data_IF_957649952572
#
_entry.id   IF_957649952572
#
_cell.length_a   1.000
_cell.length_b   1.000
_cell.length_c   1.000
_cell.angle_alpha   90.00
_cell.angle_beta   90.00
_cell.angle_gamma   90.00
#
_symmetry.space_group_name_H-M   'P 1'
#
loop_
_entity.id
_entity.type
_entity.pdbx_description
1 polymer ?
#
# COMPACT_ATOMS: atom_id res chain seq x y z
N UNK A 1 -8.41 -30.62 -4.74
CA UNK A 1 -6.79 -29.54 -3.70
C UNK A 1 -6.87 -28.74 -5.33
N UNK A 2 -7.67 -27.87 -5.01
CA UNK A 2 -7.37 -27.00 -6.50
C UNK A 2 -7.34 -25.58 -6.49
N UNK A 3 -6.25 -25.12 -6.29
CA UNK A 3 -6.07 -23.52 -5.27
C UNK A 3 -4.65 -22.98 -6.28
N UNK A 4 -4.78 -22.85 -7.41
CA UNK A 4 -3.31 -22.27 -7.81
C UNK A 4 -4.02 -21.78 -9.35
N UNK A 5 -4.82 -21.71 -9.94
CA UNK A 5 -5.51 -21.27 -11.36
C UNK A 5 -6.39 -19.58 -10.60
N UNK A 6 -6.65 -19.25 -9.47
CA UNK A 6 -7.13 -17.85 -9.64
C UNK A 6 -6.51 -16.40 -9.90
N UNK A 7 -5.57 -16.75 -9.29
CA UNK A 7 -4.54 -15.46 -9.82
C UNK A 7 -4.07 -15.01 -11.16
N UNK A 8 -4.30 -15.57 -12.25
CA UNK A 8 -3.94 -14.95 -13.38
C UNK A 8 -4.28 -14.58 -14.64
N UNK A 9 -5.88 -14.40 -14.78
CA UNK A 9 -6.77 -13.79 -15.63
C UNK A 9 -7.68 -13.20 -15.94
N UNK A 10 -8.22 -12.83 -14.57
CA UNK A 10 -9.05 -12.01 -14.19
C UNK A 10 -8.70 -10.74 -14.10
N UNK A 11 -7.38 -10.01 -13.78
CA UNK A 11 -7.01 -9.03 -13.60
C UNK A 11 -5.75 -8.44 -14.36
N UNK A 12 -6.10 -6.88 -14.85
CA UNK A 12 -5.32 -6.31 -16.15
C UNK A 12 -3.94 -6.66 -15.55
N UNK A 13 -2.55 -6.72 -16.06
CA UNK A 13 -1.22 -6.94 -15.67
C UNK A 13 -0.49 -5.77 -14.78
N UNK A 14 -1.42 -4.68 -15.23
CA UNK A 14 -0.78 -3.46 -14.59
C UNK A 14 -1.67 -3.36 -12.83
N UNK A 15 -2.84 -3.52 -13.00
CA UNK A 15 -3.56 -4.06 -11.55
C UNK A 15 -2.76 -5.63 -10.88
N UNK A 16 -2.29 -6.00 -11.42
CA UNK A 16 -1.95 -7.13 -10.58
C UNK A 16 -0.46 -6.59 -9.71
N UNK A 17 0.33 -5.82 -10.80
CA UNK A 17 1.71 -5.02 -10.46
C UNK A 17 1.45 -4.50 -8.86
N UNK A 18 0.61 -3.52 -9.32
CA UNK A 18 -0.26 -2.48 -7.99
C UNK A 18 -0.43 -3.05 -6.76
N UNK A 19 -1.25 -4.21 -7.27
CA UNK A 19 -1.67 -5.13 -6.26
C UNK A 19 -0.19 -6.27 -5.46
N UNK A 20 0.72 -6.63 -6.41
CA UNK A 20 1.74 -7.39 -5.40
C UNK A 20 2.74 -6.00 -5.11
N UNK A 21 3.04 -4.90 -5.18
CA UNK A 21 4.18 -3.87 -4.91
C UNK A 21 3.34 -3.27 -3.54
N UNK A 22 2.07 -3.22 -3.57
CA UNK A 22 1.05 -2.64 -2.14
C UNK A 22 1.23 -3.83 -1.36
N UNK A 23 1.34 -4.85 -1.50
CA UNK A 23 1.31 -5.86 -0.34
C UNK A 23 2.66 -6.49 -0.16
N UNK A 24 3.85 -6.35 -1.13
CA UNK A 24 5.29 -6.16 -0.60
C UNK A 24 5.35 -4.48 -0.05
N UNK A 25 5.00 -3.68 -0.19
CA UNK A 25 5.70 -2.33 0.52
C UNK A 25 4.59 -2.25 1.88
N UNK A 26 3.09 -2.57 2.40
CA UNK A 26 2.84 -3.08 3.52
C UNK A 26 3.91 -4.18 4.27
N UNK A 27 4.65 -5.30 3.69
CA UNK A 27 5.26 -6.01 4.38
C UNK A 27 6.39 -5.40 5.12
N UNK A 28 7.10 -4.62 3.93
CA UNK A 28 8.23 -3.91 4.11
C UNK A 28 8.29 -2.75 5.50
N UNK A 29 6.79 -2.32 5.13
CA UNK A 29 6.75 -0.89 6.08
C UNK A 29 6.31 -1.58 7.99
N UNK A 30 5.43 -2.92 7.83
CA UNK A 30 5.98 -3.51 8.99
C UNK A 30 7.24 -4.05 9.74
N UNK A 31 8.01 -4.57 8.53
CA UNK A 31 9.31 -5.04 9.10
C UNK A 31 10.07 -3.29 9.46
N UNK A 32 9.69 -1.95 8.87
CA UNK A 32 10.58 -1.08 9.23
C UNK A 32 9.85 -0.77 10.35
N UNK A 33 8.93 -0.70 10.92
CA UNK A 33 7.98 -0.41 12.35
C UNK A 33 8.59 -1.61 13.58
N UNK A 34 8.91 -2.81 13.19
CA UNK A 34 9.59 -3.81 13.91
C UNK A 34 10.65 -3.16 14.55
N UNK A 35 11.19 -2.50 13.35
CA UNK A 35 13.07 -2.45 13.36
C UNK A 35 13.39 -0.92 14.08
N UNK A 36 12.18 -0.11 13.95
CA UNK A 36 12.38 1.17 14.60
C UNK A 36 11.92 0.39 16.19
N UNK A 37 10.80 -0.25 16.25
CA UNK A 37 10.84 -0.71 18.13
C UNK A 37 11.92 -1.28 18.82
N UNK A 38 12.59 -2.34 17.82
CA UNK A 38 13.54 -3.02 18.70
C UNK A 38 14.94 -2.02 18.72
N UNK A 39 14.93 -1.32 17.50
CA UNK A 39 16.18 -0.05 17.93
C UNK A 39 16.10 0.70 18.58
N UNK A 40 14.96 1.78 19.13
CA UNK A 40 14.31 2.64 19.56
C UNK A 40 13.12 1.77 21.07
N UNK A 41 13.31 1.53 21.66
CA UNK A 41 12.63 0.78 22.53
C UNK A 41 11.57 1.93 23.61
N UNK A 42 10.59 2.06 23.66
CA UNK A 42 9.34 2.68 24.06
C UNK A 42 9.33 3.72 23.03
N UNK A 43 9.88 3.95 21.91
CA UNK A 43 9.36 5.03 21.20
C UNK A 43 7.76 4.81 20.31
N UNK A 44 8.10 3.45 19.78
CA UNK A 44 6.62 2.62 19.58
C UNK A 44 5.49 2.14 20.34
N UNK A 45 4.70 2.60 20.61
CA UNK A 45 3.79 1.90 21.22
C UNK A 45 2.74 0.84 20.19
N UNK A 46 3.31 -0.07 20.45
CA UNK A 46 2.51 -1.42 20.32
C UNK A 46 0.87 -1.49 19.68
N UNK A 47 0.52 -1.11 20.52
CA UNK A 47 -0.98 -0.84 19.82
C UNK A 47 -1.08 -0.27 18.44
N UNK A 48 0.04 1.17 18.71
CA UNK A 48 -0.09 1.58 17.00
C UNK A 48 0.57 1.24 15.89
N UNK A 49 1.21 0.20 16.49
CA UNK A 49 1.97 -1.22 15.14
C UNK A 49 0.68 -1.71 14.92
N UNK A 50 -0.17 -2.11 16.22
CA UNK A 50 -1.42 -2.97 15.26
C UNK A 50 -2.48 -2.32 14.58
N UNK A 51 -3.01 -1.25 15.03
CA UNK A 51 -3.54 -0.54 14.32
C UNK A 51 -3.16 -0.11 12.77
N UNK A 52 -1.99 0.08 12.55
CA UNK A 52 -1.04 0.34 11.28
C UNK A 52 -1.56 -0.58 10.20
N UNK A 53 -0.95 -2.48 11.23
CA UNK A 53 -1.30 -3.79 10.56
C UNK A 53 -2.67 -3.80 10.18
N UNK A 54 -3.92 -3.19 10.77
CA UNK A 54 -5.09 -3.63 10.83
C UNK A 54 -5.36 -2.27 9.39
N UNK A 55 -4.77 -1.56 9.41
CA UNK A 55 -5.13 -0.22 8.00
C UNK A 55 -4.54 -0.53 7.09
N UNK A 56 -3.47 -1.23 7.01
CA UNK A 56 -2.78 -1.95 5.72
C UNK A 56 -3.86 -3.10 5.63
N UNK A 57 -3.99 -3.99 6.14
CA UNK A 57 -4.74 -5.41 6.05
C UNK A 57 -5.66 -4.94 5.21
N UNK A 58 -6.53 -3.94 5.52
CA UNK A 58 -7.75 -3.44 5.20
C UNK A 58 -7.75 -2.61 4.03
N UNK A 59 -6.83 -2.10 3.46
CA UNK A 59 -6.59 -1.24 2.75
C UNK A 59 -6.47 -2.26 1.18
N UNK A 60 -5.39 -3.38 1.81
CA UNK A 60 -5.16 -4.32 0.72
C UNK A 60 -6.56 -5.05 0.12
N UNK A 61 -7.30 -5.30 1.14
CA UNK A 61 -8.50 -6.15 1.22
C UNK A 61 -9.13 -4.91 0.34
N UNK A 62 -9.60 -4.09 0.21
CA UNK A 62 -10.41 -3.09 -0.20
C UNK A 62 -10.20 -2.73 -1.49
N UNK A 63 -9.11 -2.93 -1.97
CA UNK A 63 -8.44 -2.52 -3.51
C UNK A 63 -8.21 -3.76 -4.36
N UNK A 64 -8.20 -4.89 -3.47
CA UNK A 64 -8.43 -6.45 -3.64
C UNK A 64 -9.81 -6.27 -4.10
N UNK A 65 -10.64 -5.72 -3.82
CA UNK A 65 -12.37 -6.10 -3.95
C UNK A 65 -12.26 -4.90 -4.95
N UNK A 66 -11.83 -4.11 -5.65
CA UNK A 66 -11.96 -3.11 -6.34
C UNK A 66 -12.85 -1.97 -6.60
N UNK A 67 -13.23 -1.62 -5.46
CA UNK A 67 -13.68 -0.81 -5.32
C UNK A 67 -12.95 0.83 -5.16
N UNK A 68 -13.44 1.58 -6.72
CA UNK A 68 -13.02 2.61 -7.47
C UNK A 68 -12.57 3.88 -6.05
N UNK A 69 -13.13 3.97 -4.84
CA UNK A 69 -12.77 4.44 -3.82
C UNK A 69 -12.03 4.38 -2.86
N UNK A 70 -11.76 3.17 -3.14
CA UNK A 70 -10.34 2.09 -2.23
C UNK A 70 -9.16 2.86 -3.09
N UNK A 71 -9.38 2.79 -4.20
CA UNK A 71 -8.10 3.17 -5.20
C UNK A 71 -7.61 4.55 -4.79
N UNK A 72 -8.85 5.45 -4.32
CA UNK A 72 -8.15 6.80 -4.08
C UNK A 72 -7.56 7.24 -2.73
N UNK A 73 -8.44 6.28 -2.17
CA UNK A 73 -8.18 6.27 -0.86
C UNK A 73 -6.20 5.61 -0.74
N UNK A 74 -6.17 4.58 -1.27
CA UNK A 74 -4.79 3.87 -1.44
C UNK A 74 -4.06 5.21 -1.45
N UNK A 75 -3.92 5.37 -2.78
CA UNK A 75 -3.01 6.81 -3.16
C UNK A 75 -3.05 7.54 -1.97
N UNK A 76 -3.95 8.24 -1.24
CA UNK A 76 -4.06 9.04 -0.44
C UNK A 76 -2.77 8.10 0.62
N UNK A 77 -3.31 6.89 1.09
CA UNK A 77 -1.84 6.56 2.23
C UNK A 77 -0.85 6.41 1.94
N UNK A 78 -0.90 5.80 0.62
CA UNK A 78 0.83 6.13 -0.30
C UNK A 78 1.32 6.91 0.21
N UNK A 79 0.88 8.36 -0.59
CA UNK A 79 1.26 9.58 -0.22
C UNK A 79 1.83 10.04 0.99
N UNK A 80 1.19 9.53 2.00
CA UNK A 80 1.37 9.95 3.41
C UNK A 80 2.87 9.04 3.85
N UNK A 81 2.50 8.00 3.58
CA UNK A 81 3.78 6.69 4.35
C UNK A 81 4.91 7.35 3.19
N UNK A 82 4.84 7.74 1.63
CA UNK A 82 6.08 8.09 1.13
C UNK A 82 6.73 9.65 2.40
N UNK A 83 5.66 10.70 2.37
CA UNK A 83 6.24 12.13 2.80
C UNK A 83 6.64 11.65 4.19
N UNK A 84 6.14 10.83 5.04
CA UNK A 84 6.74 10.66 6.42
C UNK A 84 8.23 9.72 6.77
N UNK A 85 8.21 8.78 5.76
CA UNK A 85 9.43 7.80 5.33
C UNK A 85 10.10 9.20 4.41
N UNK A 86 9.96 9.41 3.58
CA UNK A 86 11.09 10.32 2.81
C UNK A 86 11.58 11.48 4.17
N UNK A 87 10.68 12.14 5.22
CA UNK A 87 10.73 13.10 6.32
C UNK A 87 12.05 12.75 7.12
N UNK A 88 11.62 11.16 7.52
CA UNK A 88 12.46 10.27 8.32
C UNK A 88 13.89 10.09 7.63
N UNK A 89 13.81 9.82 6.61
CA UNK A 89 15.05 9.87 5.91
C UNK A 89 16.03 11.36 5.48
N UNK A 90 15.63 12.49 5.18
CA UNK A 90 15.70 13.58 5.10
C UNK A 90 16.61 13.66 6.63
N UNK A 91 15.85 14.10 8.11
CA UNK A 91 16.32 14.34 8.86
C UNK A 91 17.90 13.39 9.35
N UNK A 92 17.55 12.04 9.31
CA UNK A 92 18.53 10.77 9.60
C UNK A 92 19.58 11.34 8.43
N UNK A 93 19.60 11.43 7.17
CA UNK A 93 20.93 12.03 6.47
C UNK A 93 21.32 13.75 7.10
N UNK A 94 20.68 14.60 7.65
CA UNK A 94 20.90 15.55 8.16
C UNK A 94 21.48 15.76 9.21
N UNK A 95 21.01 14.75 10.33
CA UNK A 95 21.76 13.97 11.54
C UNK A 95 23.19 13.59 10.97
N UNK A 96 24.15 14.35 11.45
CA UNK A 96 25.58 13.67 11.24
C UNK A 96 25.86 13.07 12.39
N UNK A 97 25.75 11.70 11.71
CA UNK A 97 26.67 10.46 12.55
C UNK A 97 25.75 9.50 13.57
N UNK A 98 24.69 9.53 13.18
CA UNK A 98 23.88 8.35 14.23
C UNK A 98 22.76 7.56 13.35
N UNK A 99 23.08 7.60 12.05
CA UNK A 99 22.31 6.71 10.84
C UNK A 99 22.42 4.84 11.27
N UNK A 100 21.79 4.32 11.56
CA UNK A 100 21.90 2.92 10.91
C UNK A 100 21.24 2.87 9.71
N UNK A 101 22.50 2.55 8.87
CA UNK A 101 22.52 2.25 7.01
C UNK A 101 20.94 1.37 7.47
N UNK A 102 20.67 0.64 7.79
CA UNK A 102 19.47 -0.50 7.69
C UNK A 102 18.26 0.20 7.33
N UNK A 103 17.85 0.99 8.96
CA UNK A 103 16.91 2.35 8.85
C UNK A 103 16.86 2.78 8.13
N UNK A 104 17.36 3.38 7.21
CA UNK A 104 17.66 4.73 6.45
C UNK A 104 17.62 3.91 4.82
N UNK A 105 17.92 2.82 4.41
CA UNK A 105 17.97 1.72 3.35
C UNK A 105 16.35 0.84 3.53
N UNK A 106 15.62 0.76 4.91
CA UNK A 106 14.28 0.28 4.88
C UNK A 106 13.46 1.41 4.49
N UNK A 107 13.61 2.58 5.03
CA UNK A 107 12.70 3.89 4.78
C UNK A 107 12.87 4.26 3.47
N UNK A 108 13.84 3.85 2.08
CA UNK A 108 14.19 4.51 1.22
C UNK A 108 13.64 2.84 0.31
N UNK A 109 13.10 1.68 0.62
CA UNK A 109 12.52 1.11 0.45
C UNK A 109 11.13 1.47 0.28
N UNK A 110 10.86 1.48 1.25
CA UNK A 110 8.83 2.00 1.63
C UNK A 110 8.69 2.83 0.57
N UNK A 111 9.61 4.14 0.25
CA UNK A 111 9.25 5.30 -0.32
C UNK A 111 9.03 4.69 -1.78
N UNK A 112 10.25 3.87 -2.43
CA UNK A 112 10.40 3.57 -3.49
C UNK A 112 9.13 2.49 -4.24
N UNK A 113 8.98 1.59 -3.04
CA UNK A 113 7.24 0.60 -3.32
C UNK A 113 6.19 1.08 -3.09
N UNK A 114 6.00 1.74 -2.53
CA UNK A 114 4.85 3.00 -2.04
C UNK A 114 4.43 3.90 -3.28
N UNK A 115 5.76 4.68 -3.62
CA UNK A 115 5.92 4.89 -5.09
C UNK A 115 5.49 4.36 -6.27
N UNK A 116 6.13 3.26 -6.90
CA UNK A 116 5.25 2.86 -7.64
C UNK A 116 4.38 2.35 -7.90
N UNK A 117 3.85 1.47 -6.58
CA UNK A 117 2.38 1.57 -6.08
C UNK A 117 1.60 2.31 -6.26
N UNK A 118 2.09 3.38 -6.07
CA UNK A 118 1.41 4.86 -6.65
C UNK A 118 1.33 4.95 -8.14
N UNK A 119 2.29 5.21 -8.61
CA UNK A 119 2.12 5.09 -10.29
C UNK A 119 1.66 4.27 -10.79
N UNK A 120 1.72 2.49 -10.49
CA UNK A 120 0.54 1.92 -11.34
C UNK A 120 -0.77 1.62 -11.15
N UNK A 121 -1.36 2.51 -9.72
CA UNK A 121 -2.43 2.92 -9.49
C UNK A 121 -2.93 4.02 -9.88
N UNK A 122 -1.93 5.02 -10.15
CA UNK A 122 -2.26 6.08 -10.98
C UNK A 122 -2.26 5.98 -12.88
N UNK A 123 -1.38 4.83 -12.97
CA UNK A 123 -1.92 4.61 -14.64
C UNK A 123 -3.05 4.42 -15.33
N UNK A 124 -3.41 5.01 -16.72
CA UNK A 124 -4.20 5.09 -17.41
C UNK A 124 -5.18 3.72 -17.27
N UNK A 125 -4.51 2.56 -17.57
CA UNK A 125 -5.32 0.83 -17.75
C UNK A 125 -5.72 0.79 -16.26
N UNK A 126 -5.42 1.08 -15.10
CA UNK A 126 -5.88 1.03 -14.10
C UNK A 126 -7.15 1.64 -13.79
N UNK A 127 -6.98 3.02 -14.19
CA UNK A 127 -8.03 3.70 -14.15
C UNK A 127 -9.17 3.47 -14.55
N UNK A 128 -8.91 2.86 -15.75
CA UNK A 128 -10.15 2.94 -16.82
C UNK A 128 -10.80 1.34 -16.37
N UNK A 129 -9.90 0.43 -16.25
CA UNK A 129 -10.17 -1.43 -15.02
C UNK A 129 -11.30 -0.71 -14.00
N UNK A 130 -10.90 0.36 -12.80
CA UNK A 130 -11.63 0.32 -12.07
C UNK A 130 -13.29 1.43 -12.33
N UNK A 131 -13.31 2.04 -13.31
CA UNK A 131 -14.09 2.91 -13.65
C UNK A 131 -14.93 1.81 -14.36
N UNK A 132 -14.64 1.01 -15.17
CA UNK A 132 -15.74 0.03 -15.80
C UNK A 132 -16.54 -1.26 -14.81
N UNK A 133 -15.59 -1.44 -14.08
CA UNK A 133 -16.07 -2.59 -12.63
C UNK A 133 -17.24 -1.61 -12.01
N UNK A 134 -17.02 0.11 -11.69
CA UNK A 134 -17.98 0.81 -11.05
C UNK A 134 -19.08 1.11 -11.87
N UNK A 135 -19.12 0.72 -13.30
CA UNK A 135 -20.41 1.63 -14.08
C UNK A 135 -20.90 0.23 -13.88
N UNK A 136 -20.62 -1.14 -14.00
CA UNK A 136 -21.17 -2.41 -14.08
C UNK A 136 -22.04 -2.58 -12.49
N UNK A 137 -21.48 -2.47 -11.33
CA UNK A 137 -21.72 -2.50 -10.03
C UNK A 137 -22.82 -1.99 -9.69
N UNK A 138 -23.23 -0.47 -10.78
CA UNK A 138 -24.49 0.69 -10.94
C UNK A 138 -25.34 -0.11 -11.30
N UNK A 139 -25.49 -0.36 -12.28
CA UNK A 139 -26.14 -1.12 -13.47
C UNK A 139 -26.71 -2.15 -12.67
N UNK A 140 -26.34 -3.43 -12.12
CA UNK A 140 -26.80 -4.28 -11.84
C UNK A 140 -27.97 -3.89 -10.62
N UNK A 141 -27.48 -2.47 -9.29
CA UNK A 141 -28.53 -2.13 -8.74
C UNK A 141 -29.51 -1.55 -9.04
N UNK A 142 -29.21 -0.81 -10.13
CA UNK A 142 -30.47 -0.09 -10.65
C UNK A 142 -31.63 -1.38 -11.23
N UNK A 143 -31.11 -2.63 -11.76
CA UNK A 143 -32.13 -3.51 -12.04
C UNK A 143 -32.65 -3.94 -10.98
N UNK A 144 -32.49 -4.45 -10.10
CA UNK A 144 -32.85 -5.66 -8.43
C UNK A 144 -34.16 -4.09 -8.17
N UNK A 145 -34.10 -3.18 -8.30
CA UNK A 145 -34.86 -2.12 -7.18
C UNK A 145 -36.46 -2.05 -8.70
N UNK A 146 -36.05 -2.51 -9.61
CA UNK A 146 -37.06 -2.81 -10.91
C UNK A 146 -38.31 -4.10 -10.39
#
# INVERSE_FOLDING_TARGET
>A
MQSSHFFSSAFPPTVRKALGLLAVGWISLLAFIYHIHVTFPGTINSNNAIRVTLVGLGICYFVYKIKPWARSLCIFFNLGIIVINGLFLFIRISSLGLSSFALSFHALMNCLFFALCTYYLLAKPTAAFYKEHAATSRKDHATEDQ
#
